data_IF_356288481826
#
_entry.id   IF_356288481826
#
_cell.length_a   1.000
_cell.length_b   1.000
_cell.length_c   1.000
_cell.angle_alpha   90.00
_cell.angle_beta   90.00
_cell.angle_gamma   90.00
#
_symmetry.space_group_name_H-M   'P 1'
#
loop_
_entity.id
_entity.type
_entity.pdbx_description
1 polymer ?
#
# COMPACT_ATOMS: atom_id res chain seq x y z
N UNK A 1 -1.38 27.72 25.26
CA UNK A 1 -0.49 27.13 25.83
C UNK A 1 0.51 26.43 25.24
N UNK A 2 1.76 27.26 25.07
CA UNK A 2 2.74 26.92 24.33
C UNK A 2 3.60 25.89 25.03
N UNK A 3 3.82 24.41 24.73
CA UNK A 3 4.71 23.62 25.10
C UNK A 3 6.52 24.01 24.62
N UNK A 4 7.16 24.40 24.59
CA UNK A 4 8.82 24.98 24.40
C UNK A 4 8.88 23.61 24.25
N UNK A 5 9.45 22.44 23.36
CA UNK A 5 9.92 21.26 23.72
C UNK A 5 11.04 21.81 23.50
N UNK A 6 12.44 21.21 24.80
CA UNK A 6 13.61 21.85 24.67
C UNK A 6 14.44 20.02 23.91
N UNK A 7 14.59 20.53 22.71
CA UNK A 7 15.64 19.92 22.12
C UNK A 7 16.83 19.78 22.43
N UNK A 8 16.94 18.44 23.09
CA UNK A 8 18.40 17.93 23.43
C UNK A 8 19.05 17.14 21.81
N UNK A 9 20.12 18.74 21.93
CA UNK A 9 21.25 18.04 20.95
C UNK A 9 22.23 16.99 21.41
N UNK A 10 21.87 15.72 21.44
CA UNK A 10 23.29 14.47 21.40
C UNK A 10 23.45 14.24 19.32
N UNK A 11 24.57 15.46 19.58
CA UNK A 11 25.51 15.08 18.36
C UNK A 11 26.19 14.12 18.53
N UNK A 12 25.80 13.24 17.28
CA UNK A 12 26.48 12.43 17.19
C UNK A 12 28.25 12.40 16.83
N UNK A 13 29.39 12.13 17.47
CA UNK A 13 30.31 12.00 17.67
C UNK A 13 30.90 12.63 16.12
N UNK A 14 31.52 13.66 15.95
CA UNK A 14 32.31 14.28 14.71
C UNK A 14 33.58 13.16 14.86
N UNK A 15 34.09 12.95 15.45
CA UNK A 15 35.54 12.15 15.63
C UNK A 15 35.80 11.24 14.89
N UNK A 16 34.71 10.65 14.12
CA UNK A 16 34.84 10.09 12.88
C UNK A 16 35.61 10.39 11.70
N UNK A 17 34.82 11.65 11.17
CA UNK A 17 35.64 12.38 9.99
C UNK A 17 36.81 13.08 10.23
N UNK A 18 37.17 13.24 11.38
CA UNK A 18 38.63 13.91 11.67
C UNK A 18 39.75 13.26 11.37
N UNK A 19 39.27 11.73 11.82
CA UNK A 19 40.69 10.77 11.74
C UNK A 19 40.95 10.24 10.20
N UNK A 20 39.70 10.42 9.70
CA UNK A 20 40.43 9.54 7.88
C UNK A 20 40.86 10.77 7.21
N UNK A 21 40.72 12.61 7.72
CA UNK A 21 40.98 13.25 7.10
C UNK A 21 42.48 13.26 7.34
N UNK A 22 42.73 13.06 8.11
CA UNK A 22 44.22 13.65 8.80
C UNK A 22 45.49 12.32 8.52
N UNK A 23 44.78 11.18 7.91
CA UNK A 23 45.05 9.95 7.49
C UNK A 23 45.37 10.10 6.28
N UNK A 24 44.94 10.56 5.56
CA UNK A 24 45.10 10.75 4.06
C UNK A 24 46.15 11.61 3.51
N UNK A 25 46.29 13.12 4.66
CA UNK A 25 47.22 13.94 4.31
C UNK A 25 48.56 13.32 4.73
N UNK A 26 48.81 12.30 6.02
CA UNK A 26 49.79 11.81 6.29
C UNK A 26 50.70 10.69 5.39
N UNK A 27 49.41 10.07 4.77
CA UNK A 27 49.99 9.04 4.04
C UNK A 27 50.70 9.60 2.26
N UNK A 28 50.23 10.73 2.04
CA UNK A 28 50.78 11.45 0.68
C UNK A 28 51.83 11.91 0.98
N UNK A 29 52.43 12.15 1.81
CA UNK A 29 53.81 12.93 2.35
C UNK A 29 55.15 11.86 2.43
N UNK A 30 54.51 10.57 2.51
CA UNK A 30 55.20 9.38 2.76
C UNK A 30 56.23 8.92 1.88
N UNK A 31 56.00 9.18 0.45
CA UNK A 31 56.81 8.43 -0.17
C UNK A 31 58.14 8.97 -0.75
N UNK A 32 58.77 10.60 -0.52
CA UNK A 32 59.55 11.20 -0.48
C UNK A 32 61.31 10.54 0.52
N UNK A 33 61.87 9.65 0.21
CA UNK A 33 62.65 8.80 1.16
C UNK A 33 63.87 8.88 -0.25
N UNK A 34 64.91 8.72 -0.47
CA UNK A 34 65.62 9.20 0.30
C UNK A 34 66.80 9.95 -0.68
N UNK A 35 66.82 10.70 -1.79
CA UNK A 35 67.94 11.21 -2.45
C UNK A 35 67.58 12.39 -3.22
N UNK A 36 66.39 13.60 -2.74
CA UNK A 36 66.67 15.01 -2.84
C UNK A 36 67.14 15.58 -2.63
N UNK A 37 68.58 15.55 -3.28
CA UNK A 37 70.06 16.40 -3.37
C UNK A 37 69.53 18.39 -3.11
N UNK A 38 69.50 17.78 -1.80
CA UNK A 38 68.78 19.30 -1.01
C UNK A 38 70.27 20.70 -1.66
N UNK A 39 69.82 21.54 -2.27
CA UNK A 39 71.03 22.57 -3.18
C UNK A 39 70.36 24.10 -1.92
N UNK A 40 71.70 23.88 -0.82
CA UNK A 40 71.67 24.55 0.02
C UNK A 40 72.36 26.04 -0.67
N UNK A 41 71.99 26.75 -0.70
CA UNK A 41 71.91 28.66 -1.19
C UNK A 41 73.13 29.04 -0.24
N UNK A 42 74.24 29.75 -0.85
CA UNK A 42 75.50 30.34 0.32
C UNK A 42 74.75 31.07 1.47
N UNK A 43 73.58 31.45 1.37
CA UNK A 43 73.10 32.50 3.04
C UNK A 43 72.53 30.87 3.38
N UNK A 44 72.42 29.51 3.64
CA UNK A 44 71.83 28.65 4.22
C UNK A 44 70.19 28.98 4.16
N UNK A 45 69.66 29.46 3.35
CA UNK A 45 68.31 28.97 2.63
C UNK A 45 68.01 28.49 1.58
N UNK A 46 67.31 27.35 2.12
CA UNK A 46 66.65 26.55 1.17
C UNK A 46 66.12 27.45 0.06
N UNK A 47 66.45 27.30 -1.18
CA UNK A 47 65.70 27.51 -2.64
C UNK A 47 65.36 26.33 -3.11
N UNK A 48 63.98 26.20 -3.41
CA UNK A 48 63.23 24.90 -4.32
C UNK A 48 63.75 25.68 -5.70
N UNK A 49 65.00 24.12 -6.13
CA UNK A 49 64.94 24.16 -7.71
C UNK A 49 63.56 24.56 -8.56
N UNK A 50 63.92 25.36 -9.43
CA UNK A 50 62.92 25.79 -10.72
C UNK A 50 61.78 25.07 -11.01
N UNK A 51 62.72 23.23 -11.08
CA UNK A 51 61.59 22.46 -11.62
C UNK A 51 60.67 21.88 -10.57
N UNK A 52 61.43 21.97 -9.03
CA UNK A 52 60.69 21.43 -7.68
C UNK A 52 59.45 22.54 -7.29
N UNK A 53 59.71 23.79 -7.76
CA UNK A 53 58.81 24.80 -7.61
C UNK A 53 57.33 24.63 -8.97
N UNK A 54 57.78 24.25 -10.34
CA UNK A 54 56.57 23.81 -10.91
C UNK A 54 56.07 22.83 -10.94
N UNK A 55 57.07 21.49 -10.10
CA UNK A 55 55.79 20.42 -10.02
C UNK A 55 55.14 20.22 -8.38
N UNK A 56 55.82 21.42 -7.42
CA UNK A 56 54.95 21.85 -6.22
C UNK A 56 54.00 22.46 -6.42
N UNK A 57 54.00 23.66 -7.26
CA UNK A 57 52.97 24.23 -8.20
C UNK A 57 51.69 23.14 -8.54
N UNK A 58 51.83 22.46 -9.56
CA UNK A 58 50.86 21.63 -10.23
C UNK A 58 50.61 20.37 -8.97
N UNK A 59 51.17 20.19 -8.15
CA UNK A 59 50.87 19.45 -7.12
C UNK A 59 49.71 20.03 -5.96
N UNK A 60 50.16 21.61 -5.86
CA UNK A 60 49.28 22.14 -5.16
C UNK A 60 48.01 23.00 -5.72
N UNK A 61 47.53 22.56 -6.95
CA UNK A 61 46.61 22.96 -8.16
C UNK A 61 45.98 21.80 -8.00
N UNK A 62 45.68 20.42 -8.12
CA UNK A 62 45.63 19.19 -8.07
C UNK A 62 44.73 18.87 -6.92
N UNK A 63 45.92 18.85 -5.41
CA UNK A 63 44.95 19.41 -3.88
C UNK A 63 43.66 20.43 -4.03
N UNK A 64 44.45 21.61 -4.74
CA UNK A 64 42.70 22.83 -4.53
C UNK A 64 41.54 22.03 -5.37
N UNK A 65 42.06 21.05 -6.36
CA UNK A 65 41.12 21.32 -7.32
C UNK A 65 40.49 19.85 -6.61
N UNK A 66 40.87 18.82 -6.14
CA UNK A 66 40.19 17.68 -5.06
C UNK A 66 39.57 18.26 -4.09
N UNK A 67 40.00 19.34 -3.13
CA UNK A 67 39.45 20.07 -1.89
C UNK A 67 38.48 20.72 -2.40
N UNK A 68 38.49 21.82 -3.93
CA UNK A 68 37.12 22.28 -4.30
C UNK A 68 35.59 21.26 -4.58
N UNK A 69 36.02 19.72 -4.94
CA UNK A 69 35.36 18.88 -5.60
C UNK A 69 34.75 18.40 -4.29
N UNK A 70 35.71 18.05 -2.98
CA UNK A 70 35.14 17.61 -1.70
C UNK A 70 34.29 18.25 -1.32
N UNK A 71 34.17 19.40 -1.72
CA UNK A 71 33.36 21.17 -0.64
C UNK A 71 32.75 21.00 -1.19
N UNK A 72 32.07 20.71 -2.82
CA UNK A 72 30.88 20.79 -3.65
C UNK A 72 30.44 19.91 -3.05
N UNK A 73 30.49 18.10 -3.14
CA UNK A 73 30.09 17.01 -2.39
C UNK A 73 29.44 17.29 -1.07
N UNK A 74 30.38 18.02 -0.56
CA UNK A 74 29.86 18.37 1.25
C UNK A 74 28.59 18.81 0.90
N UNK A 75 28.48 20.14 0.48
CA UNK A 75 27.57 21.26 -0.26
C UNK A 75 26.35 20.73 -0.43
N UNK A 76 26.72 19.69 -1.30
CA UNK A 76 25.65 18.88 -1.86
C UNK A 76 24.92 17.86 -1.10
N UNK A 77 25.38 17.17 -0.51
CA UNK A 77 25.09 16.56 0.97
C UNK A 77 24.42 17.17 1.97
N UNK A 78 24.65 18.33 2.16
CA UNK A 78 24.01 19.24 3.16
C UNK A 78 22.49 19.33 2.89
N UNK A 79 22.89 19.75 1.57
CA UNK A 79 20.74 20.28 0.75
C UNK A 79 20.56 19.16 0.64
N UNK A 80 20.90 17.56 0.17
CA UNK A 80 20.15 16.38 0.22
C UNK A 80 19.76 15.87 1.99
N UNK A 81 20.36 16.37 2.71
CA UNK A 81 20.12 16.18 4.10
C UNK A 81 19.28 16.86 4.71
N UNK A 82 19.08 18.48 4.24
CA UNK A 82 17.76 19.43 4.42
C UNK A 82 16.60 18.81 3.65
N UNK A 83 16.76 18.35 2.14
CA UNK A 83 15.41 17.77 1.83
C UNK A 83 14.82 16.77 2.29
N UNK A 84 15.65 15.70 3.17
CA UNK A 84 15.30 14.69 3.88
C UNK A 84 14.53 15.21 5.31
N UNK A 85 15.28 15.90 5.21
CA UNK A 85 14.70 16.66 7.00
C UNK A 85 13.24 17.18 6.60
N UNK A 86 13.15 18.19 5.82
CA UNK A 86 11.70 18.24 5.11
C UNK A 86 10.60 17.66 4.99
N UNK A 87 11.03 16.16 4.45
CA UNK A 87 10.57 15.11 3.51
C UNK A 87 10.06 14.35 5.29
N UNK A 88 10.94 14.41 6.05
CA UNK A 88 10.44 13.45 7.38
C UNK A 88 9.25 14.62 8.33
N UNK A 89 9.75 15.65 8.53
CA UNK A 89 9.21 16.95 9.13
C UNK A 89 7.10 17.16 8.21
N UNK A 90 6.96 16.57 6.72
CA UNK A 90 5.76 16.97 6.37
C UNK A 90 5.00 15.45 6.76
N UNK A 91 6.36 14.46 6.48
CA UNK A 91 5.64 13.16 6.90
C UNK A 91 5.09 12.91 8.34
N UNK A 92 5.78 13.64 9.18
CA UNK A 92 5.22 13.79 10.69
C UNK A 92 4.00 14.46 11.20
N UNK A 93 3.78 15.67 10.00
CA UNK A 93 2.76 16.70 10.42
C UNK A 93 1.62 15.52 9.38
N UNK A 94 1.83 15.01 8.46
CA UNK A 94 0.48 13.97 7.85
C UNK A 94 0.36 12.68 8.77
N UNK A 95 0.97 12.65 9.31
CA UNK A 95 1.15 11.21 10.36
C UNK A 95 0.25 11.93 11.83
N UNK A 96 0.40 12.84 12.49
CA UNK A 96 -0.22 13.51 13.36
C UNK A 96 -1.30 14.12 13.03
N UNK A 97 -1.95 14.53 11.90
CA UNK A 97 -3.10 14.76 11.29
C UNK A 97 -3.87 13.75 11.00
N UNK A 98 -3.80 12.82 10.25
CA UNK A 98 -4.58 11.58 10.21
C UNK A 98 -4.52 10.89 11.70
N UNK A 99 -3.28 10.93 12.64
CA UNK A 99 -3.98 10.45 13.79
C UNK A 99 -5.06 11.24 14.72
N UNK A 100 -4.96 12.43 14.53
CA UNK A 100 -5.89 13.30 15.39
C UNK A 100 -7.81 13.08 14.57
N UNK A 101 -7.49 12.54 13.35
CA UNK A 101 -8.75 12.52 12.21
C UNK A 101 -9.19 11.26 12.82
N UNK A 102 -8.35 9.88 13.00
CA UNK A 102 -8.80 8.30 13.40
C UNK A 102 -9.43 8.35 15.12
N UNK A 103 -8.88 9.71 15.68
CA UNK A 103 -9.42 9.65 17.16
C UNK A 103 -10.47 10.32 16.88
N UNK A 104 -10.87 11.66 16.42
CA UNK A 104 -12.03 11.86 16.11
C UNK A 104 -13.24 10.61 16.02
N UNK A 105 -13.30 10.11 14.82
CA UNK A 105 -13.61 9.17 14.42
C UNK A 105 -14.23 7.85 15.88
N UNK A 106 -13.49 7.78 16.15
CA UNK A 106 -13.27 6.35 17.40
C UNK A 106 -14.18 6.84 18.33
N UNK A 107 -14.23 8.61 18.48
CA UNK A 107 -15.04 8.85 19.56
C UNK A 107 -16.54 9.21 19.08
N UNK A 108 -16.72 9.57 17.94
CA UNK A 108 -17.70 9.80 16.90
C UNK A 108 -18.09 8.44 16.69
N UNK A 109 -18.29 7.06 16.73
CA UNK A 109 -18.39 5.20 16.75
C UNK A 109 -18.59 5.00 18.30
N UNK A 110 -17.76 5.54 19.28
CA UNK A 110 -18.29 5.38 20.72
C UNK A 110 -19.47 5.96 20.75
N UNK A 111 -19.61 7.41 20.38
CA UNK A 111 -21.25 8.12 20.75
C UNK A 111 -22.33 7.55 20.67
N UNK A 112 -21.86 7.00 18.81
CA UNK A 112 -23.01 6.25 18.22
C UNK A 112 -23.13 4.81 18.96
N UNK A 113 -22.49 3.94 18.99
CA UNK A 113 -22.27 2.81 19.92
C UNK A 113 -23.31 2.76 21.90
N UNK A 114 -23.18 3.91 22.05
CA UNK A 114 -23.65 4.40 23.17
C UNK A 114 -24.77 4.77 23.09
N UNK A 115 -25.32 5.36 22.02
CA UNK A 115 -26.51 5.87 21.55
C UNK A 115 -27.56 4.73 21.50
N UNK A 116 -27.01 3.33 20.38
CA UNK A 116 -27.73 2.26 19.98
C UNK A 116 -27.86 1.27 21.23
N UNK A 117 -26.74 1.15 22.51
CA UNK A 117 -26.93 0.85 23.48
C UNK A 117 -27.93 1.30 24.48
N UNK A 118 -28.35 3.10 24.60
CA UNK A 118 -29.41 3.14 25.34
C UNK A 118 -30.91 2.97 24.71
N UNK A 119 -31.06 3.33 23.43
CA UNK A 119 -31.59 3.05 22.39
C UNK A 119 -32.32 1.23 23.20
N UNK A 120 -31.47 0.54 22.57
CA UNK A 120 -31.57 -0.98 22.84
C UNK A 120 -32.40 -1.09 24.19
N UNK A 121 -31.77 -0.32 25.46
CA UNK A 121 -32.01 -0.95 26.60
C UNK A 121 -33.39 -0.24 26.94
N UNK A 122 -33.36 0.76 26.41
CA UNK A 122 -35.18 1.36 26.43
C UNK A 122 -36.36 0.49 25.70
N UNK A 123 -35.59 0.05 24.75
CA UNK A 123 -36.63 -1.06 24.08
C UNK A 123 -36.98 -2.04 24.83
N UNK A 124 -35.98 -2.80 25.79
CA UNK A 124 -35.90 -3.56 26.39
C UNK A 124 -37.24 -3.07 27.96
N UNK A 125 -36.90 -2.17 28.29
CA UNK A 125 -38.07 -1.36 29.06
C UNK A 125 -39.22 -1.32 29.04
N UNK A 126 -39.57 -0.77 27.33
CA UNK A 126 -40.97 -0.81 27.33
C UNK A 126 -41.76 -1.80 26.51
N UNK A 127 -40.70 -3.42 26.28
CA UNK A 127 -41.09 -4.69 25.66
C UNK A 127 -41.49 -5.45 27.15
N UNK A 128 -40.46 -5.72 27.76
CA UNK A 128 -41.16 -6.19 29.03
C UNK A 128 -42.14 -5.83 29.81
N UNK A 129 -42.67 -4.85 30.37
CA UNK A 129 -43.67 -4.67 30.40
C UNK A 129 -44.96 -5.08 29.36
N UNK A 130 -44.72 -4.87 28.41
CA UNK A 130 -46.48 -5.15 27.49
C UNK A 130 -46.34 -6.90 27.32
N UNK A 131 -45.09 -7.53 27.23
CA UNK A 131 -45.01 -8.91 28.01
C UNK A 131 -45.61 -9.50 28.84
N UNK A 132 -45.86 -8.63 30.15
CA UNK A 132 -46.42 -9.01 31.24
C UNK A 132 -47.55 -8.65 31.05
N UNK A 133 -47.89 -7.49 30.28
CA UNK A 133 -49.02 -6.56 30.52
C UNK A 133 -50.26 -7.82 29.40
N UNK A 134 -50.10 -8.49 28.61
CA UNK A 134 -51.00 -9.27 27.54
C UNK A 134 -51.25 -10.36 28.67
N UNK A 135 -52.47 -9.90 29.22
CA UNK A 135 -52.87 -11.33 29.71
C UNK A 135 -52.67 -12.39 28.89
N UNK A 136 -53.50 -13.69 29.86
CA UNK A 136 -53.02 -15.56 29.08
C UNK A 136 -54.30 -15.22 28.52
N UNK A 137 -55.39 -14.65 27.99
CA UNK A 137 -56.21 -14.52 26.99
C UNK A 137 -55.66 -14.72 25.35
N UNK A 138 -54.41 -15.12 25.41
CA UNK A 138 -53.98 -15.84 24.15
C UNK A 138 -54.71 -16.80 23.65
N UNK A 139 -55.08 -18.20 24.97
CA UNK A 139 -55.26 -19.36 24.70
C UNK A 139 -56.93 -19.23 24.38
N UNK A 140 -57.59 -17.94 24.34
CA UNK A 140 -58.75 -17.71 23.45
C UNK A 140 -58.81 -17.59 22.18
N UNK A 141 -57.21 -17.51 21.51
CA UNK A 141 -57.15 -16.68 20.19
C UNK A 141 -57.08 -17.86 18.97
N UNK A 142 -56.55 -19.02 20.05
CA UNK A 142 -56.59 -20.10 19.15
C UNK A 142 -58.33 -21.23 19.15
N UNK A 143 -58.86 -20.89 19.84
CA UNK A 143 -60.30 -21.59 20.27
C UNK A 143 -60.86 -20.79 19.47
N UNK A 144 -61.09 -19.56 19.21
CA UNK A 144 -61.46 -18.23 17.72
C UNK A 144 -61.48 -18.94 16.58
N UNK A 145 -59.98 -18.82 16.25
CA UNK A 145 -59.47 -19.71 15.15
C UNK A 145 -60.42 -20.44 14.30
N UNK A 146 -60.06 -21.77 15.44
CA UNK A 146 -60.85 -23.03 15.36
C UNK A 146 -62.42 -23.03 15.35
N UNK A 147 -63.06 -22.22 16.52
CA UNK A 147 -64.53 -22.06 16.16
C UNK A 147 -64.97 -21.60 14.57
N UNK A 148 -63.45 -20.40 13.78
CA UNK A 148 -63.64 -20.03 13.16
C UNK A 148 -63.76 -20.86 11.72
N UNK A 149 -62.74 -21.61 12.14
CA UNK A 149 -62.89 -22.81 10.65
C UNK A 149 -63.70 -24.11 10.98
N UNK A 150 -64.10 -24.31 11.90
CA UNK A 150 -65.46 -24.72 12.24
C UNK A 150 -66.79 -24.07 11.47
N UNK A 151 -66.98 -23.27 12.11
CA UNK A 151 -67.40 -21.84 10.71
C UNK A 151 -67.65 -21.86 9.68
N UNK A 152 -66.32 -21.85 9.38
CA UNK A 152 -66.57 -21.49 7.26
C UNK A 152 -66.55 -23.44 6.85
N UNK A 153 -65.80 -23.95 7.70
CA UNK A 153 -66.63 -25.40 7.66
C UNK A 153 -67.79 -26.34 7.62
N UNK A 154 -68.68 -25.36 8.09
CA UNK A 154 -70.31 -25.65 8.25
C UNK A 154 -70.56 -25.16 7.31
N UNK A 155 -70.62 -24.04 7.04
CA UNK A 155 -71.04 -23.17 6.18
C UNK A 155 -70.95 -23.84 4.55
N UNK A 156 -69.59 -24.06 4.42
CA UNK A 156 -69.12 -24.59 3.00
C UNK A 156 -69.89 -26.18 2.99
N UNK A 157 -69.90 -26.87 3.79
CA UNK A 157 -71.04 -28.26 4.22
C UNK A 157 -72.32 -27.84 3.63
N UNK A 158 -73.10 -27.01 4.21
CA UNK A 158 -74.43 -26.51 4.28
C UNK A 158 -74.69 -25.89 2.71
N UNK A 159 -73.61 -24.91 2.27
CA UNK A 159 -74.02 -24.30 0.60
C UNK A 159 -73.39 -26.00 -0.34
N UNK A 160 -72.83 -26.78 0.40
CA UNK A 160 -72.70 -28.22 -0.60
C UNK A 160 -74.10 -28.61 -0.45
N UNK A 161 -74.98 -28.86 0.31
CA UNK A 161 -76.35 -29.49 0.62
C UNK A 161 -77.16 -28.57 0.29
N UNK A 162 -77.40 -27.10 -0.06
CA UNK A 162 -77.97 -26.52 -0.77
C UNK A 162 -78.09 -26.53 -1.69
N UNK A 163 -76.73 -26.52 -2.60
CA UNK A 163 -76.59 -27.06 -4.18
C UNK A 163 -77.52 -28.76 -4.61
N UNK A 164 -77.25 -29.65 -3.70
CA UNK A 164 -77.75 -30.52 -3.98
C UNK A 164 -78.93 -30.71 -3.77
N UNK A 165 -79.52 -30.45 -2.99
CA UNK A 165 -80.70 -30.14 -2.91
C UNK A 165 -81.61 -29.40 -4.09
N UNK A 166 -81.22 -27.95 -4.41
CA UNK A 166 -81.28 -27.28 -5.60
C UNK A 166 -80.93 -28.71 -6.93
N UNK A 167 -80.00 -29.45 -6.63
CA UNK A 167 -80.23 -30.37 -8.29
C UNK A 167 -81.28 -31.13 -8.09
N UNK A 168 -81.52 -31.59 -6.46
CA UNK A 168 -82.96 -32.61 -6.54
C UNK A 168 -84.65 -31.76 -6.63
N UNK A 169 -84.02 -30.46 -6.61
CA UNK A 169 -85.37 -29.96 -6.64
C UNK A 169 -85.80 -29.48 -8.63
N UNK A 170 -84.48 -29.23 -8.78
CA UNK A 170 -84.48 -29.29 -10.32
C UNK A 170 -84.78 -30.57 -11.36
N UNK A 171 -84.36 -31.55 -10.76
CA UNK A 171 -84.96 -33.01 -10.80
C UNK A 171 -86.37 -33.29 -10.97
N UNK A 172 -87.37 -32.18 -10.14
CA UNK A 172 -88.40 -33.02 -9.86
C UNK A 172 -89.61 -32.13 -10.36
N UNK A 173 -88.99 -31.24 -10.98
CA UNK A 173 -89.96 -30.34 -11.36
C UNK A 173 -90.66 -30.53 -13.03
N UNK A 174 -90.35 -31.63 -13.68
CA UNK A 174 -90.31 -31.92 -15.17
C UNK A 174 -92.01 -32.67 -15.35
N UNK A 175 -92.13 -32.80 -14.12
CA UNK A 175 -93.75 -33.42 -14.17
C UNK A 175 -94.33 -33.11 -13.12
N UNK A 176 -95.57 -32.40 -13.35
CA UNK A 176 -97.07 -32.18 -13.20
C UNK A 176 -97.72 -30.60 -13.21
N UNK A 177 -98.25 -30.61 -14.02
CA UNK A 177 -99.08 -29.32 -13.90
C UNK A 177 -100.33 -30.57 -13.65
N UNK A 178 -101.68 -30.34 -13.14
CA UNK A 178 -102.19 -29.09 -12.76
C UNK A 178 -103.24 -28.30 -11.70
N UNK A 179 -103.59 -27.24 -11.47
CA UNK A 179 -104.83 -26.05 -11.08
C UNK A 179 -105.06 -25.88 -9.65
N UNK A 180 -105.83 -24.91 -9.84
CA UNK A 180 -106.60 -24.61 -8.45
C UNK A 180 -106.45 -23.23 -8.04
N UNK A 181 -107.15 -21.97 -8.21
CA UNK A 181 -107.65 -21.36 -7.02
C UNK A 181 -107.06 -20.37 -6.23
N UNK A 182 -107.86 -19.14 -6.57
CA UNK A 182 -108.28 -18.25 -4.85
C UNK A 182 -108.06 -16.84 -5.46
N UNK A 183 -109.14 -16.75 -5.95
CA UNK A 183 -109.85 -14.74 -5.89
C UNK A 183 -111.15 -15.07 -5.24
N UNK A 184 -111.70 -15.32 -4.53
CA UNK A 184 -113.52 -14.90 -4.01
C UNK A 184 -113.88 -13.47 -4.38
N UNK A 185 -114.25 -13.27 -5.43
CA UNK A 185 -115.66 -12.00 -5.68
C UNK A 185 -116.78 -12.51 -4.92
N UNK A 186 -117.53 -11.81 -3.77
CA UNK A 186 -118.59 -12.34 -3.67
C UNK A 186 -119.14 -11.39 -3.29
N UNK A 187 -120.45 -11.06 -4.27
CA UNK A 187 -121.08 -10.08 -4.58
C UNK A 187 -122.60 -10.44 -3.59
N UNK A 188 -122.47 -9.72 -2.52
CA UNK A 188 -124.03 -10.52 -1.61
C UNK A 188 -125.25 -9.60 -1.95
N UNK A 189 -126.30 -9.69 -2.51
CA UNK A 189 -127.41 -9.45 -2.31
C UNK A 189 -128.42 -9.50 -1.62
N UNK A 190 -128.70 -7.96 -1.13
CA UNK A 190 -130.08 -7.51 -0.92
C UNK A 190 -131.16 -8.57 -0.30
N UNK A 191 -131.07 -8.66 1.16
CA UNK A 191 -132.68 -9.01 1.51
C UNK A 191 -133.19 -8.10 2.95
N UNK A 192 -133.94 -7.64 2.77
CA UNK A 192 -134.64 -6.67 3.59
C UNK A 192 -134.50 -6.04 5.20
N UNK A 193 -135.51 -5.18 5.65
CA UNK A 193 -134.47 -4.77 7.04
C UNK A 193 -135.88 -5.35 8.24
N UNK A 194 -134.91 -5.40 9.46
CA UNK A 194 -136.06 -5.11 10.49
C UNK A 194 -135.78 -3.84 11.74
N UNK A 195 -136.84 -3.74 11.69
CA UNK A 195 -137.10 -2.39 12.73
C UNK A 195 -135.87 -1.82 13.21
N UNK A 196 -136.23 -0.26 13.19
CA UNK A 196 -135.51 0.53 13.73
C UNK A 196 -135.89 -0.12 15.57
N UNK A 197 -135.19 -0.18 16.51
CA UNK A 197 -134.83 0.14 17.96
C UNK A 197 -133.39 -0.22 18.33
N UNK A 198 -132.49 0.35 16.89
CA UNK A 198 -130.86 -0.39 17.90
C UNK A 198 -130.23 0.63 18.94
N UNK A 199 -130.35 0.41 19.84
CA UNK A 199 -130.16 1.29 21.06
C UNK A 199 -128.70 2.21 20.91
N UNK A 200 -129.48 3.34 20.66
CA UNK A 200 -128.02 4.67 21.00
C UNK A 200 -126.83 3.97 21.18
N UNK A 201 -127.27 3.33 22.43
CA UNK A 201 -125.79 3.13 23.50
C UNK A 201 -125.14 2.26 22.79
N UNK A 202 -125.71 1.25 21.97
CA UNK A 202 -124.86 0.14 21.13
C UNK A 202 -124.13 0.73 20.08
N UNK A 203 -124.93 1.53 19.33
CA UNK A 203 -123.73 2.93 18.60
C UNK A 203 -122.77 3.47 19.37
N UNK A 204 -123.25 3.99 19.98
CA UNK A 204 -121.79 5.04 21.12
C UNK A 204 -121.17 4.34 21.48
N UNK A 205 -121.19 2.35 21.97
CA UNK A 205 -120.01 1.83 22.47
C UNK A 205 -119.41 1.43 21.42
N UNK A 206 -120.26 1.23 19.77
CA UNK A 206 -119.39 0.94 18.88
C UNK A 206 -118.53 2.13 18.24
N UNK A 207 -118.79 3.04 18.50
CA UNK A 207 -117.73 4.49 18.01
C UNK A 207 -116.83 4.48 18.81
N UNK A 208 -117.14 4.58 20.26
CA UNK A 208 -115.61 4.37 21.25
C UNK A 208 -114.69 3.19 21.07
N UNK A 209 -115.57 2.04 20.82
CA UNK A 209 -114.28 0.79 20.71
C UNK A 209 -113.64 1.15 19.38
N UNK A 210 -114.07 1.90 18.02
CA UNK A 210 -113.21 2.27 16.87
C UNK A 210 -112.70 3.01 17.48
N UNK A 211 -112.89 4.43 17.92
CA UNK A 211 -112.09 5.74 18.34
C UNK A 211 -110.51 4.93 19.27
N UNK A 212 -111.09 3.72 20.40
CA UNK A 212 -110.66 3.10 20.77
C UNK A 212 -109.51 2.38 20.35
N UNK A 213 -109.32 1.42 19.01
CA UNK A 213 -108.68 1.06 18.11
C UNK A 213 -107.89 2.41 17.26
N UNK A 214 -108.68 2.99 16.63
CA UNK A 214 -107.99 4.53 16.34
C UNK A 214 -106.71 4.73 17.24
N UNK A 215 -106.68 4.95 18.36
CA UNK A 215 -105.78 5.64 18.85
C UNK A 215 -104.67 4.44 19.45
N UNK A 216 -105.03 3.23 19.54
CA UNK A 216 -104.18 2.07 19.60
C UNK A 216 -103.95 1.87 18.28
N UNK A 217 -104.27 2.18 17.14
CA UNK A 217 -103.50 1.51 15.93
C UNK A 217 -102.10 2.83 15.39
N UNK A 218 -102.34 4.33 15.98
CA UNK A 218 -102.01 5.43 16.33
C UNK A 218 -100.59 5.49 16.96
N UNK A 219 -100.75 5.34 18.17
CA UNK A 219 -99.55 5.04 19.08
C UNK A 219 -98.81 3.57 18.13
N UNK A 220 -99.13 2.53 17.65
CA UNK A 220 -98.34 1.48 17.11
C UNK A 220 -97.85 1.79 16.03
N UNK A 221 -97.90 2.97 15.18
CA UNK A 221 -97.48 3.83 14.11
C UNK A 221 -96.48 4.95 14.43
N UNK A 222 -96.83 5.68 15.73
CA UNK A 222 -95.80 6.26 16.48
C UNK A 222 -94.52 5.69 17.32
N UNK A 223 -94.93 4.75 17.66
CA UNK A 223 -93.91 3.52 18.34
C UNK A 223 -92.74 2.82 16.90
N UNK A 224 -93.71 2.38 15.83
CA UNK A 224 -93.03 2.14 14.58
C UNK A 224 -92.14 2.95 13.72
N UNK A 225 -92.57 4.37 14.00
CA UNK A 225 -91.74 5.63 13.41
C UNK A 225 -90.33 5.63 14.51
N UNK A 226 -90.63 5.96 16.09
CA UNK A 226 -89.45 5.74 16.39
C UNK A 226 -88.44 4.45 16.91
N UNK A 227 -88.77 3.33 16.23
CA UNK A 227 -88.02 2.19 15.95
C UNK A 227 -87.56 2.90 14.74
N UNK A 228 -88.15 2.56 13.57
CA UNK A 228 -87.27 2.99 12.50
C UNK A 228 -86.37 4.21 12.47
N UNK A 229 -86.53 5.46 13.50
CA UNK A 229 -85.25 6.71 13.41
C UNK A 229 -84.46 5.75 14.53
N UNK A 230 -84.39 4.94 15.46
CA UNK A 230 -83.44 4.29 16.03
C UNK A 230 -82.93 3.11 15.29
N UNK A 231 -83.28 2.53 14.22
CA UNK A 231 -82.63 1.67 13.25
C UNK A 231 -81.93 2.34 12.63
N UNK A 232 -82.67 3.70 11.82
CA UNK A 232 -81.65 4.52 11.20
C UNK A 232 -80.27 5.84 12.15
N UNK A 233 -80.69 5.89 13.27
CA UNK A 233 -79.46 6.40 14.03
C UNK A 233 -78.21 4.90 14.01
N UNK A 234 -78.85 3.77 14.40
CA UNK A 234 -78.15 2.35 14.79
C UNK A 234 -77.04 2.08 12.76
N UNK A 235 -77.77 2.76 12.60
CA UNK A 235 -77.44 2.19 10.59
C UNK A 235 -75.71 3.32 10.28
N UNK A 236 -76.53 5.08 11.12
CA UNK A 236 -75.94 5.75 10.81
C UNK A 236 -74.07 5.74 11.97
N UNK A 237 -74.43 5.16 13.01
CA UNK A 237 -73.36 5.19 14.14
C UNK A 237 -72.55 3.84 13.52
N UNK A 238 -73.12 2.93 12.53
CA UNK A 238 -72.51 1.86 12.14
C UNK A 238 -71.56 2.19 10.67
N UNK A 239 -71.70 3.47 9.96
CA UNK A 239 -71.02 3.85 9.11
C UNK A 239 -70.50 4.97 9.44
N UNK A 240 -70.25 5.37 10.33
CA UNK A 240 -68.80 6.55 11.01
C UNK A 240 -68.22 5.12 12.17
N UNK A 241 -68.58 4.16 12.41
CA UNK A 241 -67.52 2.96 12.98
C UNK A 241 -66.90 2.35 11.57
N UNK A 242 -67.44 2.10 11.16
CA UNK A 242 -66.79 2.02 9.83
C UNK A 242 -65.73 2.41 9.15
N UNK A 243 -66.34 3.75 9.14
CA UNK A 243 -65.11 4.92 8.22
C UNK A 243 -63.97 5.28 9.30
N UNK A 244 -64.08 5.23 10.50
CA UNK A 244 -63.08 5.14 11.41
C UNK A 244 -62.18 3.99 11.83
N UNK A 245 -63.05 2.68 11.18
CA UNK A 245 -61.60 1.57 10.88
C UNK A 245 -61.04 1.66 9.73
N UNK A 246 -61.80 2.20 8.95
CA UNK A 246 -61.21 2.42 7.31
C UNK A 246 -60.07 3.67 7.19
N UNK A 247 -59.88 4.52 8.06
CA UNK A 247 -58.58 5.57 8.80
C UNK A 247 -57.87 4.93 9.52
N UNK A 248 -58.46 4.14 10.62
CA UNK A 248 -57.21 3.35 11.46
C UNK A 248 -56.45 2.45 10.65
N UNK A 249 -57.08 1.57 9.87
CA UNK A 249 -56.11 0.88 8.58
C UNK A 249 -55.46 1.14 7.95
N UNK A 250 -55.54 2.55 7.53
CA UNK A 250 -55.02 3.59 6.82
C UNK A 250 -53.73 4.05 7.01
N UNK A 251 -53.67 4.22 8.18
CA UNK A 251 -52.78 5.07 9.10
C UNK A 251 -51.45 4.03 9.75
N UNK A 252 -52.29 3.05 9.88
CA UNK A 252 -51.39 1.13 10.01
C UNK A 252 -50.73 0.95 8.81
N UNK A 253 -51.60 0.93 7.75
CA UNK A 253 -50.58 1.00 6.09
C UNK A 253 -49.87 1.92 5.96
N UNK A 254 -49.41 2.38 6.39
CA UNK A 254 -48.77 4.38 6.49
C UNK A 254 -47.71 3.85 7.31
N UNK A 255 -48.01 3.68 8.40
CA UNK A 255 -46.60 3.43 9.22
C UNK A 255 -45.73 2.58 8.86
N UNK A 256 -46.58 1.49 8.31
CA UNK A 256 -45.76 -0.02 8.05
C UNK A 256 -45.00 0.47 7.05
N UNK A 257 -45.28 1.04 5.51
CA UNK A 257 -44.67 1.81 4.92
C UNK A 257 -43.24 2.31 5.55
N UNK A 258 -43.48 3.54 6.51
CA UNK A 258 -42.54 4.20 6.65
C UNK A 258 -41.89 3.22 7.35
N UNK A 259 -42.37 2.15 8.34
CA UNK A 259 -40.79 1.03 9.11
C UNK A 259 -40.14 0.86 7.71
N UNK A 260 -41.05 0.22 7.05
CA UNK A 260 -40.32 -0.78 5.83
C UNK A 260 -39.29 0.22 4.86
N UNK A 261 -39.72 1.78 4.27
CA UNK A 261 -38.51 2.60 4.36
C UNK A 261 -37.20 2.59 5.17
N UNK A 262 -37.58 2.71 6.54
CA UNK A 262 -36.69 3.03 7.42
C UNK A 262 -35.56 2.02 7.35
N UNK A 263 -36.41 0.04 7.70
CA UNK A 263 -35.89 -0.65 7.45
C UNK A 263 -34.51 -0.98 6.36
N UNK A 264 -35.18 -0.65 4.99
CA UNK A 264 -34.81 -0.61 3.57
C UNK A 264 -33.01 0.54 4.00
N UNK A 265 -33.25 1.66 4.40
CA UNK A 265 -32.87 2.52 4.68
C UNK A 265 -31.18 1.87 5.65
N UNK A 266 -31.44 1.19 6.53
CA UNK A 266 -30.43 0.62 7.38
C UNK A 266 -30.12 -0.47 7.05
N UNK A 267 -30.72 -0.92 5.61
CA UNK A 267 -29.72 -2.18 4.78
C UNK A 267 -29.03 -1.63 4.06
N UNK A 268 -29.26 -0.71 3.66
CA UNK A 268 -28.53 0.18 2.93
C UNK A 268 -27.00 0.82 3.50
N UNK A 269 -27.55 1.48 4.35
CA UNK A 269 -26.14 1.37 5.89
C UNK A 269 -25.16 0.50 6.00
N UNK A 270 -26.38 -0.64 6.13
CA UNK A 270 -25.32 -1.43 6.82
C UNK A 270 -24.50 -2.14 5.47
N UNK A 271 -24.87 -2.28 4.19
CA UNK A 271 -24.48 -2.33 3.12
C UNK A 271 -22.95 -1.98 2.78
N UNK A 272 -23.08 -0.14 3.21
CA UNK A 272 -22.51 0.75 3.20
C UNK A 272 -20.99 0.87 4.27
N UNK A 273 -21.56 0.65 4.68
CA UNK A 273 -20.26 -0.26 6.28
C UNK A 273 -19.54 -1.61 5.89
N UNK A 274 -20.58 -2.50 5.36
CA UNK A 274 -19.34 -3.51 5.08
C UNK A 274 -18.45 -3.25 3.79
N UNK A 275 -18.92 -2.86 3.09
CA UNK A 275 -17.95 -2.53 1.84
C UNK A 275 -16.87 -1.88 2.37
N UNK A 276 -17.20 -0.49 3.29
CA UNK A 276 -15.88 -0.01 3.92
C UNK A 276 -15.16 -0.19 4.55
N UNK A 277 -15.42 -1.68 5.64
CA UNK A 277 -15.12 -2.54 6.56
C UNK A 277 -13.82 -3.45 5.52
N UNK A 278 -14.59 -3.77 4.08
CA UNK A 278 -13.84 -4.81 3.28
C UNK A 278 -12.62 -3.58 2.62
N UNK A 279 -12.85 -2.80 2.12
CA UNK A 279 -11.61 -2.25 1.85
C UNK A 279 -10.81 -1.78 3.18
N UNK A 280 -10.99 -1.27 3.83
CA UNK A 280 -10.11 -1.57 4.86
C UNK A 280 -9.52 -2.53 5.32
N UNK A 281 -9.62 -3.82 5.14
CA UNK A 281 -9.32 -5.17 5.30
C UNK A 281 -7.79 -5.26 4.14
N UNK A 282 -8.76 -5.02 2.86
CA UNK A 282 -7.71 -4.78 1.68
C UNK A 282 -6.78 -4.34 1.82
N UNK A 283 -6.57 -2.81 2.77
CA UNK A 283 -5.64 -1.80 2.57
C UNK A 283 -4.55 -2.50 3.96
N UNK A 284 -5.20 -3.19 5.01
CA UNK A 284 -4.53 -3.71 6.00
C UNK A 284 -4.04 -4.87 5.16
N UNK A 285 -4.04 -5.80 4.76
CA UNK A 285 -3.63 -6.98 3.93
C UNK A 285 -2.56 -6.26 2.94
N UNK A 286 -2.70 -5.41 2.33
CA UNK A 286 -1.55 -4.51 1.54
C UNK A 286 -0.75 -4.19 1.84
N UNK A 287 -0.59 -3.05 3.20
CA UNK A 287 0.26 -2.89 4.49
C UNK A 287 1.26 -4.31 4.88
N UNK A 288 0.36 -5.39 5.25
CA UNK A 288 0.89 -6.51 5.60
C UNK A 288 2.24 -6.67 4.76
N UNK A 289 1.71 -7.42 3.63
CA UNK A 289 2.77 -7.44 2.75
C UNK A 289 3.76 -6.50 2.15
N UNK A 290 3.73 -5.36 2.46
CA UNK A 290 4.90 -4.55 2.02
C UNK A 290 5.44 -4.33 3.05
N UNK A 291 4.98 -4.81 4.34
CA UNK A 291 5.67 -5.04 5.59
C UNK A 291 6.69 -5.86 5.88
N UNK A 292 6.04 -7.56 5.38
CA UNK A 292 6.93 -8.57 4.96
C UNK A 292 8.40 -8.20 4.13
N UNK A 293 7.77 -7.62 2.61
CA UNK A 293 8.64 -7.16 1.94
C UNK A 293 9.97 -6.50 2.55
N UNK A 294 9.50 -5.36 3.08
CA UNK A 294 10.92 -4.47 3.70
C UNK A 294 11.64 -5.56 5.05
N UNK A 295 11.18 -6.55 5.80
CA UNK A 295 11.66 -6.98 6.46
C UNK A 295 12.47 -8.34 5.94
N UNK A 296 12.39 -8.05 4.44
CA UNK A 296 13.29 -9.28 3.68
C UNK A 296 14.63 -8.52 3.47
N UNK A 297 13.64 -7.22 2.52
CA UNK A 297 15.18 -6.21 2.61
C UNK A 297 16.02 -5.81 3.46
N UNK A 298 15.24 -5.43 4.50
CA UNK A 298 16.14 -5.57 5.51
C UNK A 298 17.25 -6.40 6.19
N UNK A 299 16.87 -7.65 6.02
CA UNK A 299 17.40 -8.91 6.26
C UNK A 299 19.06 -8.88 5.01
N UNK A 300 18.34 -8.88 3.98
CA UNK A 300 19.46 -8.71 2.62
C UNK A 300 20.42 -8.40 2.69
N UNK A 301 20.02 -6.34 3.54
CA UNK A 301 20.99 -5.77 3.33
C UNK A 301 21.83 -5.70 4.34
N UNK A 302 21.16 -6.78 5.84
CA UNK A 302 22.05 -6.99 7.08
C UNK A 302 23.01 -7.76 6.86
N UNK A 303 22.78 -8.57 5.91
CA UNK A 303 23.53 -9.84 5.34
C UNK A 303 24.81 -9.48 4.29
N UNK A 304 24.28 -8.49 3.55
CA UNK A 304 25.45 -7.39 2.75
C UNK A 304 26.51 -6.72 3.29
N UNK A 305 25.43 -6.27 4.40
CA UNK A 305 26.55 -5.69 5.37
C UNK A 305 27.69 -6.46 6.52
N UNK A 306 27.30 -7.50 6.43
CA UNK A 306 27.66 -8.71 7.72
C UNK A 306 29.17 -9.12 6.19
N UNK A 307 28.86 -9.68 5.10
CA UNK A 307 29.76 -9.60 3.97
C UNK A 307 30.78 -8.70 3.41
N UNK A 308 30.58 -7.74 3.86
CA UNK A 308 30.86 -6.26 3.90
C UNK A 308 32.14 -6.40 4.52
N UNK A 309 31.71 -6.05 6.27
CA UNK A 309 32.07 -6.55 7.15
C UNK A 309 33.50 -7.47 7.25
N UNK A 310 33.01 -8.70 6.95
CA UNK A 310 34.12 -10.04 6.85
C UNK A 310 35.10 -9.33 5.72
N UNK A 311 34.87 -8.66 4.56
CA UNK A 311 35.60 -8.74 3.57
C UNK A 311 36.52 -7.45 4.59
N UNK A 312 36.48 -6.03 4.93
CA UNK A 312 37.35 -5.42 5.50
C UNK A 312 37.98 -5.86 6.25
N UNK A 313 37.49 -6.72 7.52
CA UNK A 313 38.52 -7.96 8.49
C UNK A 313 39.30 -8.63 7.65
N UNK A 314 39.37 -9.19 6.53
CA UNK A 314 40.06 -9.88 5.65
C UNK A 314 41.42 -9.21 5.25
N UNK A 315 40.74 -7.91 4.88
CA UNK A 315 41.91 -6.59 4.26
C UNK A 315 42.58 -6.58 5.05
N UNK A 316 41.85 -6.13 6.70
CA UNK A 316 42.53 -5.33 7.54
C UNK A 316 43.93 -6.60 7.53
N UNK A 317 43.78 -8.06 7.99
CA UNK A 317 44.07 -9.14 8.82
C UNK A 317 45.51 -9.18 7.04
N UNK A 318 45.01 -8.88 5.94
CA UNK A 318 46.18 -8.80 5.32
C UNK A 318 47.31 -7.59 4.97
N UNK A 319 46.36 -6.81 5.30
CA UNK A 319 47.51 -5.39 5.98
C UNK A 319 48.51 -5.76 6.82
N UNK A 320 48.04 -6.49 8.09
CA UNK A 320 48.60 -6.29 9.71
C UNK A 320 49.75 -7.26 9.07
N UNK A 321 49.52 -8.98 8.20
CA UNK A 321 50.93 -9.59 7.80
C UNK A 321 51.52 -8.64 6.98
N UNK A 322 51.14 -7.80 5.92
CA UNK A 322 52.11 -7.14 5.44
C UNK A 322 53.11 -6.33 5.96
N UNK A 323 52.45 -5.53 6.99
CA UNK A 323 53.03 -4.83 7.90
C UNK A 323 54.41 -5.62 8.60
N UNK A 324 53.81 -6.41 9.51
CA UNK A 324 54.77 -7.67 10.06
C UNK A 324 55.80 -8.17 8.91
N UNK A 325 55.72 -8.29 7.83
CA UNK A 325 56.51 -9.14 7.04
C UNK A 325 57.62 -7.59 6.38
N UNK A 326 57.19 -6.42 6.08
CA UNK A 326 58.01 -5.21 5.97
C UNK A 326 58.76 -5.06 7.47
N UNK A 327 58.08 -4.79 8.49
CA UNK A 327 59.16 -4.98 9.90
C UNK A 327 59.96 -6.15 9.83
N UNK A 328 59.74 -7.09 9.22
CA UNK A 328 60.77 -8.29 9.42
C UNK A 328 61.88 -7.95 8.08
N UNK A 329 61.45 -7.71 7.28
CA UNK A 329 62.54 -7.27 6.04
C UNK A 329 63.43 -5.83 6.25
N UNK A 330 63.11 -4.62 7.01
CA UNK A 330 63.41 -3.77 7.73
C UNK A 330 64.85 -4.19 8.30
N UNK A 331 64.42 -4.90 9.33
CA UNK A 331 65.38 -5.72 10.26
C UNK A 331 66.51 -6.67 9.58
N UNK A 332 66.09 -7.76 8.65
CA UNK A 332 67.19 -8.58 7.80
C UNK A 332 68.22 -7.00 6.56
N UNK A 333 67.34 -5.83 6.55
CA UNK A 333 68.04 -5.15 5.32
C UNK A 333 68.76 -4.34 6.41
N UNK A 334 68.92 -4.10 7.77
CA UNK A 334 69.50 -3.50 8.59
C UNK A 334 70.71 -4.37 8.88
N UNK A 335 70.39 -5.44 9.30
CA UNK A 335 71.60 -6.20 9.78
C UNK A 335 72.26 -6.77 8.50
N UNK A 336 72.02 -6.92 7.24
CA UNK A 336 73.19 -6.42 6.04
C UNK A 336 73.66 -5.25 5.67
N UNK A 337 73.02 -3.97 6.27
CA UNK A 337 73.94 -3.21 5.96
C UNK A 337 75.01 -2.58 7.09
N UNK A 338 74.77 -3.61 7.99
CA UNK A 338 75.92 -3.25 9.53
C UNK A 338 76.48 -4.40 9.00
N UNK A 339 76.33 -5.62 8.10
CA UNK A 339 77.62 -6.59 7.65
C UNK A 339 77.87 -6.16 6.21
N UNK A 340 77.82 -5.08 6.08
CA UNK A 340 78.53 -4.59 4.10
C UNK A 340 79.13 -3.19 5.30
N UNK A 341 78.55 -2.55 6.12
CA UNK A 341 79.98 -1.64 6.80
C UNK A 341 81.03 -2.57 7.36
N UNK A 342 80.63 -3.49 8.10
CA UNK A 342 81.77 -4.66 8.48
C UNK A 342 82.56 -5.15 7.44
N UNK A 343 81.91 -5.20 5.58
CA UNK A 343 82.75 -5.99 4.93
C UNK A 343 83.70 -4.84 3.88
N UNK A 344 83.45 -3.46 4.27
CA UNK A 344 84.21 -2.58 3.41
C UNK A 344 85.44 -3.09 3.51
N UNK A 345 86.53 -3.63 2.92
CA UNK A 345 87.37 -4.59 2.27
C UNK A 345 87.38 -5.31 1.64
N UNK A 346 86.89 -5.61 0.68
CA UNK A 346 87.42 -6.50 -0.58
C UNK A 346 86.36 -8.01 -1.57
N UNK A 347 85.32 -6.88 -2.00
CA UNK A 347 84.47 -7.65 -2.36
C UNK A 347 83.56 -7.16 -3.54
N UNK A 348 84.07 -6.01 -4.06
CA UNK A 348 82.77 -5.19 -4.91
C UNK A 348 83.15 -5.80 -6.05
N UNK A 349 83.31 -6.59 -7.08
CA UNK A 349 83.48 -7.03 -8.61
C UNK A 349 82.54 -8.53 -8.73
N UNK A 350 82.32 -8.99 -7.32
CA UNK A 350 81.01 -10.47 -7.76
C UNK A 350 79.93 -9.71 -7.59
N UNK A 351 79.48 -8.99 -6.46
CA UNK A 351 78.63 -8.03 -6.01
C UNK A 351 77.65 -7.30 -7.15
N UNK A 352 78.70 -6.86 -8.10
CA UNK A 352 78.10 -5.98 -9.17
C UNK A 352 77.81 -7.08 -10.35
N UNK A 353 78.23 -8.53 -10.34
CA UNK A 353 77.83 -9.00 -11.63
C UNK A 353 76.38 -9.52 -10.82
N UNK A 354 75.96 -10.26 -9.49
CA UNK A 354 75.32 -10.16 -9.16
C UNK A 354 73.83 -9.97 -9.25
N UNK A 355 74.26 -8.22 -9.19
CA UNK A 355 73.23 -7.06 -9.59
C UNK A 355 72.48 -7.14 -10.85
N UNK A 356 73.55 -7.34 -11.42
CA UNK A 356 73.21 -7.10 -12.49
C UNK A 356 72.46 -8.22 -13.36
N UNK A 357 72.79 -10.16 -12.94
CA UNK A 357 71.57 -11.12 -12.68
C UNK A 357 70.30 -10.54 -12.38
N UNK A 358 70.48 -10.32 -11.33
CA UNK A 358 69.20 -9.73 -10.40
C UNK A 358 68.52 -8.62 -10.98
N UNK A 359 68.65 -7.59 -11.73
CA UNK A 359 68.56 -6.64 -12.76
C UNK A 359 67.84 -7.39 -13.86
N UNK A 360 68.83 -8.36 -14.60
CA UNK A 360 68.09 -8.77 -15.74
C UNK A 360 66.76 -9.87 -15.70
N UNK A 361 66.97 -10.34 -14.45
CA UNK A 361 65.92 -10.92 -13.83
C UNK A 361 64.46 -10.55 -13.68
N UNK A 362 64.61 -9.72 -12.92
CA UNK A 362 63.66 -8.76 -12.75
C UNK A 362 62.91 -8.55 -14.04
N UNK A 363 63.79 -7.62 -14.58
CA UNK A 363 63.10 -6.98 -16.21
C UNK A 363 62.55 -8.01 -16.81
N UNK A 364 63.04 -9.74 -16.98
CA UNK A 364 62.60 -10.60 -17.90
C UNK A 364 61.62 -10.99 -17.09
N UNK A 365 61.07 -10.55 -15.94
CA UNK A 365 59.98 -11.10 -15.27
C UNK A 365 58.62 -10.21 -15.66
N UNK A 366 59.09 -8.50 -15.39
CA UNK A 366 58.28 -7.40 -15.42
C UNK A 366 57.92 -7.87 -16.77
N UNK A 367 58.62 -7.88 -17.86
CA UNK A 367 58.24 -8.69 -19.04
C UNK A 367 57.11 -9.64 -19.49
N UNK A 368 57.16 -10.58 -18.97
CA UNK A 368 56.33 -11.60 -18.71
C UNK A 368 54.96 -11.63 -18.00
N UNK A 369 54.92 -10.92 -16.76
CA UNK A 369 53.65 -10.36 -16.37
C UNK A 369 52.71 -9.42 -17.05
N UNK A 370 53.54 -8.43 -17.60
CA UNK A 370 53.14 -7.43 -18.58
C UNK A 370 52.52 -8.27 -19.78
N UNK A 371 52.76 -9.32 -20.15
CA UNK A 371 52.39 -10.09 -21.23
C UNK A 371 51.85 -11.53 -20.92
N UNK A 372 51.55 -11.75 -19.79
CA UNK A 372 50.65 -12.67 -19.66
C UNK A 372 49.70 -13.89 -20.02
N UNK A 373 48.65 -13.12 -20.37
CA UNK A 373 47.94 -13.24 -21.93
C UNK A 373 48.15 -13.35 -22.75
N UNK A 374 49.05 -13.25 -23.38
CA UNK A 374 49.97 -13.53 -24.70
C UNK A 374 50.57 -14.99 -24.90
N UNK A 375 51.36 -14.63 -23.43
CA UNK A 375 52.37 -15.98 -23.39
C UNK A 375 51.39 -17.29 -23.40
N UNK A 376 50.76 -17.32 -22.35
CA UNK A 376 49.90 -18.01 -22.12
C UNK A 376 49.10 -18.75 -23.39
N UNK A 377 48.65 -18.53 -24.39
CA UNK A 377 48.26 -18.70 -25.47
C UNK A 377 48.81 -19.13 -26.78
N UNK A 378 50.26 -18.98 -26.92
CA UNK A 378 51.41 -19.09 -27.53
C UNK A 378 52.40 -20.55 -27.47
N UNK A 379 52.49 -21.37 -26.39
CA UNK A 379 53.13 -22.40 -25.52
C UNK A 379 54.69 -22.07 -25.84
N UNK A 380 54.97 -20.58 -25.40
CA UNK A 380 56.66 -20.39 -26.03
C UNK A 380 57.69 -20.71 -25.03
N UNK A 381 57.05 -21.13 -23.71
CA UNK A 381 58.30 -21.51 -22.59
C UNK A 381 58.03 -22.93 -22.52
N UNK A 382 59.01 -23.68 -23.34
CA UNK A 382 58.81 -25.33 -23.21
C UNK A 382 60.14 -25.03 -22.04
N UNK A 383 59.97 -25.53 -20.56
CA UNK A 383 60.67 -25.80 -19.70
C UNK A 383 60.36 -24.34 -18.42
N UNK A 384 61.19 -24.80 -17.45
CA UNK A 384 60.83 -23.88 -16.28
C UNK A 384 61.39 -22.67 -16.09
N UNK A 385 60.47 -21.48 -16.43
CA UNK A 385 61.02 -19.69 -16.66
C UNK A 385 62.27 -19.15 -16.05
N UNK A 386 62.69 -19.76 -15.20
CA UNK A 386 64.10 -19.47 -14.26
C UNK A 386 65.00 -19.88 -15.11
N UNK A 387 65.09 -21.21 -15.90
CA UNK A 387 66.12 -21.84 -16.24
C UNK A 387 66.60 -21.04 -17.59
N UNK A 388 65.12 -20.63 -18.46
CA UNK A 388 65.15 -20.06 -19.75
C UNK A 388 65.70 -18.60 -19.36
N UNK A 389 65.60 -17.61 -18.55
CA UNK A 389 65.77 -16.19 -18.27
C UNK A 389 67.36 -16.80 -17.72
N UNK A 390 67.69 -17.67 -16.74
CA UNK A 390 69.11 -17.90 -16.74
C UNK A 390 70.06 -17.94 -18.06
N UNK A 391 69.83 -19.14 -18.65
CA UNK A 391 69.84 -19.32 -20.37
C UNK A 391 70.28 -18.32 -21.25
N UNK A 392 68.95 -16.83 -20.62
CA UNK A 392 69.33 -15.84 -21.89
C UNK A 392 70.11 -15.18 -21.39
N UNK A 393 70.23 -14.99 -20.03
CA UNK A 393 71.36 -13.80 -19.18
C UNK A 393 72.80 -14.22 -19.63
N UNK A 394 73.17 -15.55 -19.74
CA UNK A 394 74.65 -15.77 -20.14
C UNK A 394 74.82 -15.56 -21.64
N UNK A 395 73.70 -15.73 -22.58
CA UNK A 395 73.74 -15.20 -24.04
C UNK A 395 74.10 -13.76 -24.00
N UNK A 396 72.92 -13.11 -23.43
CA UNK A 396 73.52 -11.60 -23.47
C UNK A 396 74.81 -11.07 -22.94
N UNK A 397 75.41 -11.59 -21.88
CA UNK A 397 76.46 -11.30 -21.42
C UNK A 397 77.37 -11.55 -22.52
N UNK A 398 77.42 -13.13 -23.22
CA UNK A 398 78.37 -13.39 -23.72
C UNK A 398 78.37 -12.95 -25.42
N UNK A 399 77.20 -12.71 -25.63
CA UNK A 399 77.04 -11.39 -26.61
C UNK A 399 76.98 -10.08 -26.60
N UNK A 400 78.22 -9.49 -25.89
CA UNK A 400 77.81 -7.97 -25.31
C UNK A 400 77.15 -7.59 -25.59
N UNK A 401 75.72 -7.38 -25.28
CA UNK A 401 74.43 -6.69 -25.30
C UNK A 401 74.50 -5.82 -23.79
N UNK A 402 74.36 -4.41 -24.38
CA UNK A 402 74.60 -3.50 -23.26
C UNK A 402 73.96 -3.73 -22.54
N UNK A 403 73.67 -3.18 -20.78
CA UNK A 403 72.65 -3.36 -20.01
C UNK A 403 71.21 -2.04 -20.96
N UNK A 404 70.95 -1.14 -21.11
CA UNK A 404 69.91 -0.48 -21.76
C UNK A 404 69.34 -1.38 -22.53
N UNK A 405 70.09 -2.07 -23.19
CA UNK A 405 69.36 -2.64 -24.46
C UNK A 405 68.92 -3.91 -23.88
N UNK A 406 68.83 -4.40 -23.24
CA UNK A 406 68.63 -5.38 -22.25
C UNK A 406 66.89 -5.75 -22.19
N UNK A 407 66.13 -4.88 -22.15
CA UNK A 407 64.60 -4.57 -21.78
C UNK A 407 63.90 -4.97 -23.74
N UNK A 408 64.78 -4.11 -24.29
CA UNK A 408 64.11 -4.31 -25.64
C UNK A 408 64.56 -5.85 -26.57
N UNK A 409 66.02 -6.41 -26.03
CA UNK A 409 66.44 -7.74 -26.32
C UNK A 409 65.56 -8.73 -25.66
N UNK A 410 64.78 -8.59 -24.70
CA UNK A 410 64.39 -9.68 -23.84
C UNK A 410 62.75 -9.60 -24.38
N UNK A 411 62.21 -8.37 -24.53
CA UNK A 411 61.11 -8.45 -25.60
C UNK A 411 60.47 -8.57 -26.54
N UNK A 412 61.84 -9.18 -27.14
CA UNK A 412 61.83 -9.58 -28.71
C UNK A 412 61.59 -11.19 -28.11
N UNK A 413 62.68 -11.54 -28.16
CA UNK A 413 62.47 -13.14 -27.25
C UNK A 413 61.33 -13.45 -26.79
N UNK A 414 60.74 -12.87 -25.80
CA UNK A 414 59.64 -13.39 -25.07
C UNK A 414 58.08 -13.28 -25.95
N UNK A 415 58.28 -12.24 -26.98
CA UNK A 415 56.81 -12.33 -27.54
C UNK A 415 56.49 -12.42 -28.98
N UNK A 416 58.57 -13.28 -29.23
CA UNK A 416 58.44 -14.59 -30.62
C UNK A 416 58.60 -13.05 -32.11
N UNK A 417 58.21 -12.09 -31.68
CA UNK A 417 58.02 -10.82 -32.56
C UNK A 417 60.03 -11.05 -33.71
N UNK A 418 59.98 -11.45 -35.35
CA UNK A 418 60.96 -11.87 -36.02
C UNK A 418 62.07 -10.58 -35.70
N UNK A 419 63.32 -10.82 -36.18
CA UNK A 419 64.73 -10.27 -36.00
C UNK A 419 64.41 -8.54 -36.96
N UNK A 420 63.81 -7.77 -36.46
CA UNK A 420 64.24 -6.29 -37.66
C UNK A 420 66.01 -6.05 -37.01
N UNK A 421 66.35 -6.34 -37.59
CA UNK A 421 67.64 -5.72 -37.48
C UNK A 421 68.66 -4.68 -36.98
N UNK A 422 68.61 -4.51 -35.76
CA UNK A 422 68.94 -3.73 -34.72
C UNK A 422 69.82 -2.58 -35.75
N UNK A 423 70.41 -2.38 -36.50
CA UNK A 423 71.56 -1.69 -37.61
C UNK A 423 71.04 -1.32 -38.89
N UNK A 424 70.13 -0.37 -38.78
CA UNK A 424 69.43 0.31 -40.15
C UNK A 424 69.67 1.58 -39.62
N UNK A 425 69.87 2.46 -40.64
CA UNK A 425 69.89 3.72 -40.01
C UNK A 425 68.55 4.04 -40.92
N UNK A 426 67.63 5.16 -40.29
CA UNK A 426 67.04 6.19 -41.05
C UNK A 426 65.36 6.09 -41.15
N UNK A 427 64.43 7.18 -40.73
CA UNK A 427 63.27 8.24 -40.82
C UNK A 427 62.18 7.23 -41.13
N UNK A 428 61.12 7.98 -40.33
CA UNK A 428 59.93 8.14 -40.28
C UNK A 428 59.23 7.50 -40.12
N UNK A 429 58.21 7.59 -38.82
CA UNK A 429 56.97 6.63 -37.90
C UNK A 429 55.84 7.50 -38.07
N UNK A 430 55.08 7.39 -38.98
CA UNK A 430 53.79 8.02 -39.10
C UNK A 430 52.85 7.79 -37.62
N UNK A 431 52.02 7.93 -37.03
CA UNK A 431 51.27 7.24 -36.11
C UNK A 431 49.83 6.70 -36.42
N UNK A 432 50.22 5.61 -36.18
CA UNK A 432 48.60 4.97 -36.18
C UNK A 432 48.84 3.82 -35.35
N UNK A 433 47.81 4.59 -34.09
CA UNK A 433 47.75 3.73 -32.70
C UNK A 433 46.45 4.15 -32.38
N UNK A 434 45.53 2.65 -32.50
CA UNK A 434 44.19 2.38 -32.47
C UNK A 434 43.73 2.94 -31.08
N UNK A 435 44.73 2.87 -30.31
CA UNK A 435 43.85 4.07 -28.36
C UNK A 435 43.52 5.29 -28.76
N UNK A 436 44.09 5.77 -30.22
CA UNK A 436 43.49 7.53 -30.38
C UNK A 436 41.96 7.69 -30.97
N UNK A 437 41.68 6.76 -31.80
CA UNK A 437 40.20 6.20 -32.43
C UNK A 437 39.23 5.51 -31.17
N UNK A 438 39.76 4.80 -30.27
CA UNK A 438 38.96 4.46 -28.99
C UNK A 438 38.29 5.21 -27.86
N UNK A 439 39.97 6.03 -27.61
CA UNK A 439 39.41 7.16 -26.88
C UNK A 439 38.20 8.68 -27.82
N UNK A 440 38.36 8.84 -28.70
CA UNK A 440 37.66 9.68 -29.86
C UNK A 440 35.89 9.05 -29.44
N UNK A 441 35.87 7.86 -29.69
CA UNK A 441 34.38 6.80 -29.52
C UNK A 441 33.67 7.39 -28.63
N UNK A 442 34.71 7.33 -26.90
CA UNK A 442 34.48 7.27 -25.68
C UNK A 442 33.89 8.75 -25.80
N UNK A 443 34.47 10.03 -25.97
CA UNK A 443 34.07 11.30 -25.94
C UNK A 443 32.31 11.76 -27.02
N UNK A 444 32.64 10.51 -28.12
CA UNK A 444 31.23 11.50 -28.38
C UNK A 444 30.38 10.57 -28.10
N UNK A 445 29.75 9.15 -27.16
CA UNK A 445 29.07 8.61 -26.95
C UNK A 445 28.03 9.30 -25.71
N UNK A 446 29.35 10.39 -24.64
CA UNK A 446 28.76 11.04 -23.55
C UNK A 446 28.13 12.55 -23.99
N UNK A 447 28.63 12.80 -25.64
CA UNK A 447 27.70 14.32 -25.80
C UNK A 447 26.42 13.94 -26.29
N UNK A 448 25.71 12.64 -26.71
CA UNK A 448 24.37 12.77 -27.50
C UNK A 448 23.65 12.29 -25.83
N UNK A 449 24.20 12.30 -24.94
CA UNK A 449 23.19 12.24 -24.09
C UNK A 449 22.37 12.78 -23.34
N UNK A 450 22.47 14.13 -23.74
CA UNK A 450 21.58 15.30 -22.84
C UNK A 450 21.02 16.36 -23.64
N UNK A 451 20.36 15.13 -24.13
CA UNK A 451 18.66 15.80 -24.92
C UNK A 451 17.76 15.37 -24.25
N UNK A 452 17.09 15.86 -23.36
CA UNK A 452 15.88 15.66 -22.18
C UNK A 452 14.48 15.48 -23.44
N UNK A 453 14.03 14.29 -22.87
CA UNK A 453 12.43 14.31 -23.59
C UNK A 453 11.40 15.23 -23.43
N UNK A 454 11.06 16.13 -24.26
CA UNK A 454 9.86 16.87 -24.19
C UNK A 454 8.71 15.80 -23.49
N UNK A 455 8.03 16.43 -22.65
CA UNK A 455 7.03 16.06 -21.91
C UNK A 455 5.92 16.76 -22.20
N UNK A 456 4.93 16.95 -23.35
CA UNK A 456 3.82 17.95 -23.24
C UNK A 456 2.86 17.54 -21.83
N UNK A 457 2.34 19.07 -21.49
CA UNK A 457 1.20 19.24 -20.79
C UNK A 457 0.50 19.56 -21.29
N UNK A 458 -0.52 18.86 -21.60
CA UNK A 458 -1.80 18.96 -22.08
C UNK A 458 -2.96 19.61 -20.94
N UNK A 459 -2.80 21.17 -20.99
CA UNK A 459 -3.58 21.86 -19.81
C UNK A 459 -5.52 21.30 -20.43
N UNK A 460 -6.10 20.71 -19.33
CA UNK A 460 -7.09 20.62 -18.93
C UNK A 460 -7.87 21.63 -17.86
N UNK A 461 -8.56 22.86 -18.72
CA UNK A 461 -9.22 23.82 -17.58
C UNK A 461 -10.64 23.08 -17.24
N UNK A 462 -10.75 23.67 -15.90
CA UNK A 462 -12.14 23.43 -15.82
C UNK A 462 -13.06 24.59 -15.02
N UNK A 463 -13.94 25.39 -16.21
CA UNK A 463 -15.10 26.33 -15.87
C UNK A 463 -15.82 26.51 -15.05
N UNK A 464 -15.92 27.50 -14.44
CA UNK A 464 -16.89 27.93 -12.93
C UNK A 464 -18.56 27.95 -13.67
N UNK A 465 -18.75 27.91 -12.93
CA UNK A 465 -20.53 27.96 -13.31
C UNK A 465 -21.04 29.45 -12.83
N UNK A 466 -21.82 29.84 -13.65
CA UNK A 466 -22.93 30.98 -13.26
C UNK A 466 -24.00 30.30 -12.90
N UNK A 467 -25.00 31.34 -12.39
CA UNK A 467 -26.12 31.41 -12.15
C UNK A 467 -26.87 30.10 -11.02
#
# INVERSE_FOLDING_TARGET
>A
MIRVAVFNFKMLPTRAFDRFSLQIAISGMSNQTDDEEVHVGPDGTFRPTPQQAEDLQLQLDEVEQELHQAAKYGLYLVEKNEELWQTIERLHVEHETAQTEWKGEMKTVERHLYAAQQERDAWRLCVIPLSLRIPLSSRKCHAVEDEVFQLQQSLTAAAAAQITMQMHRRGSELRRSPSSDFVGSRSVILQSPPSLDIDLDVLKQAVDDKDAQLRQALAREVDKDAYIKRLQQTKRDTLDIIQQMKTAAAMDVDVRRSMEARHAALVDRLSAVQMKLDESQDALQTRLEEESRLRDRIEDLQAELRSQGDDVDAQTSAIQSMRHKCARLEKELQAVSELAEAASTSATATDAFDRLESFFNLTALGIILEHQHRIAQEQLLEGSSRQTIARWFREAVASEVPYHAWHAWLTQRITGKPRRRFFAKGADVSPSSSLAKAIADFFDKYRHDKKSPKRSLESANPTPPYS
#
